data_IF_834471836847
#
_entry.id   IF_834471836847
#
_cell.length_a   1.000
_cell.length_b   1.000
_cell.length_c   1.000
_cell.angle_alpha   90.00
_cell.angle_beta   90.00
_cell.angle_gamma   90.00
#
_symmetry.space_group_name_H-M   'P 1'
#
loop_
_entity.id
_entity.type
_entity.pdbx_description
1 polymer ?
#
# COMPACT_ATOMS: atom_id res chain seq x y z
N UNK A 1 56.57 52.59 -31.02
CA UNK A 1 57.10 52.01 -29.63
C UNK A 1 55.39 52.60 -28.42
N UNK A 2 54.73 51.76 -28.37
CA UNK A 2 53.26 51.30 -27.16
C UNK A 2 53.58 50.05 -26.96
N UNK A 3 53.81 49.81 -25.96
CA UNK A 3 53.18 48.35 -24.65
C UNK A 3 51.84 48.66 -24.87
N UNK A 4 50.96 47.27 -25.76
CA UNK A 4 49.75 46.85 -25.14
C UNK A 4 49.52 45.83 -24.44
N UNK A 5 49.20 46.06 -22.86
CA UNK A 5 49.58 45.02 -21.85
C UNK A 5 47.61 43.98 -22.24
N UNK A 6 47.68 43.13 -22.43
CA UNK A 6 46.33 42.46 -22.91
C UNK A 6 46.27 41.74 -21.21
N UNK A 7 45.24 42.40 -20.96
CA UNK A 7 44.79 42.07 -19.51
C UNK A 7 43.73 40.63 -19.57
N UNK A 8 43.91 39.40 -19.42
CA UNK A 8 43.27 38.25 -19.38
C UNK A 8 42.02 38.18 -18.36
N UNK A 9 40.91 38.32 -18.86
CA UNK A 9 40.13 37.97 -17.85
C UNK A 9 39.52 36.47 -17.72
N UNK A 10 39.95 36.23 -16.15
CA UNK A 10 39.21 34.90 -16.09
C UNK A 10 38.17 34.83 -15.62
N UNK A 11 36.74 34.65 -16.67
CA UNK A 11 35.74 34.43 -15.97
C UNK A 11 35.75 33.03 -15.51
N UNK A 12 35.16 32.84 -14.12
CA UNK A 12 35.13 32.17 -13.32
C UNK A 12 33.69 31.59 -13.58
N UNK A 13 32.92 30.46 -14.20
CA UNK A 13 31.68 29.95 -14.23
C UNK A 13 31.15 28.81 -12.91
N UNK A 14 31.24 29.78 -11.89
CA UNK A 14 30.74 29.17 -11.29
C UNK A 14 29.39 28.18 -11.40
N UNK A 15 29.46 26.76 -11.83
CA UNK A 15 28.91 26.13 -12.24
C UNK A 15 28.14 25.83 -10.90
N UNK A 16 26.98 26.71 -10.63
CA UNK A 16 25.85 25.86 -9.47
C UNK A 16 25.50 24.89 -9.75
N UNK A 17 25.75 23.69 -9.08
CA UNK A 17 24.70 22.49 -9.00
C UNK A 17 23.47 22.87 -8.46
N UNK A 18 22.53 22.84 -8.84
CA UNK A 18 20.57 23.46 -8.52
C UNK A 18 20.55 21.90 -8.21
N UNK A 19 21.04 21.15 -7.01
CA UNK A 19 20.41 20.32 -6.59
C UNK A 19 18.69 20.45 -6.39
N UNK A 20 18.35 20.14 -7.83
CA UNK A 20 16.65 20.13 -7.81
C UNK A 20 16.71 18.87 -6.95
N UNK A 21 15.82 19.44 -5.69
CA UNK A 21 15.07 18.70 -4.65
C UNK A 21 13.57 18.30 -5.84
N UNK A 22 13.88 17.23 -6.10
CA UNK A 22 12.32 16.48 -6.57
C UNK A 22 11.50 17.00 -5.66
N UNK A 23 10.71 18.12 -5.48
CA UNK A 23 9.27 18.19 -4.60
C UNK A 23 8.44 17.02 -5.96
N UNK A 24 8.11 15.99 -5.78
CA UNK A 24 7.21 15.43 -6.50
C UNK A 24 6.10 16.48 -6.38
N UNK A 25 5.87 17.03 -7.61
CA UNK A 25 4.41 17.54 -8.16
C UNK A 25 3.26 16.62 -7.97
N UNK A 26 2.49 17.91 -6.71
CA UNK A 26 1.65 16.89 -6.41
C UNK A 26 0.51 16.41 -7.92
N UNK A 27 0.58 15.22 -8.52
CA UNK A 27 0.28 14.80 -9.69
C UNK A 27 -1.29 14.95 -9.55
N UNK A 28 -1.60 15.30 -10.53
CA UNK A 28 -3.29 15.72 -10.75
C UNK A 28 -4.10 15.09 -10.35
N UNK A 29 -4.39 14.59 -9.18
CA UNK A 29 -5.69 13.45 -8.35
C UNK A 29 -6.94 13.83 -9.84
N UNK A 30 -7.00 12.54 -10.15
CA UNK A 30 -8.47 12.66 -10.51
C UNK A 30 -9.49 12.82 -9.71
N UNK A 31 -10.04 14.04 -10.23
CA UNK A 31 -11.55 14.82 -9.30
C UNK A 31 -12.91 13.67 -9.60
N UNK A 32 -13.14 12.93 -8.98
CA UNK A 32 -14.39 12.69 -9.47
C UNK A 32 -15.29 12.87 -7.93
N UNK A 33 -16.06 13.87 -7.63
CA UNK A 33 -16.69 14.45 -6.53
C UNK A 33 -18.38 13.13 -6.42
N UNK A 34 -18.69 13.01 -7.46
CA UNK A 34 -19.96 12.19 -7.42
C UNK A 34 -19.63 10.61 -7.08
N UNK A 35 -18.79 9.71 -7.60
CA UNK A 35 -17.81 9.00 -6.95
C UNK A 35 -17.47 8.72 -5.72
N UNK A 36 -16.96 10.36 -5.16
CA UNK A 36 -16.50 10.80 -3.89
C UNK A 36 -17.97 10.49 -2.85
N UNK A 37 -18.96 10.89 -3.17
CA UNK A 37 -19.79 10.87 -2.52
C UNK A 37 -20.79 9.74 -2.33
N UNK A 38 -20.86 8.75 -3.36
CA UNK A 38 -21.46 7.61 -3.61
C UNK A 38 -20.52 7.01 -2.36
N UNK A 39 -19.13 6.70 -2.44
CA UNK A 39 -18.11 6.17 -1.43
C UNK A 39 -18.56 6.02 -0.11
N UNK A 40 -18.90 7.45 0.08
CA UNK A 40 -18.78 8.07 1.48
C UNK A 40 -19.90 7.53 2.29
N UNK A 41 -20.91 8.28 1.03
CA UNK A 41 -22.47 7.53 1.52
C UNK A 41 -22.54 5.60 1.70
N UNK A 42 -21.60 5.36 0.91
CA UNK A 42 -21.95 3.41 1.20
C UNK A 42 -21.18 3.18 2.82
N UNK A 43 -19.96 3.74 2.59
CA UNK A 43 -18.98 3.57 4.06
C UNK A 43 -19.77 3.73 5.16
N UNK A 44 -20.72 5.42 5.38
CA UNK A 44 -21.49 5.54 6.15
C UNK A 44 -22.95 4.84 6.58
N UNK A 45 -23.61 4.30 5.28
CA UNK A 45 -24.72 3.42 5.32
C UNK A 45 -24.57 2.16 6.10
N UNK A 46 -23.36 1.88 6.18
CA UNK A 46 -22.42 0.55 6.83
C UNK A 46 -21.29 0.46 8.11
N UNK A 47 -21.81 1.62 8.68
CA UNK A 47 -20.97 1.85 9.41
C UNK A 47 -21.55 0.92 10.91
N UNK A 48 -20.60 0.69 11.47
CA UNK A 48 -20.87 -0.47 12.66
C UNK A 48 -21.52 -2.08 11.75
N UNK A 49 -21.32 -2.15 10.53
CA UNK A 49 -21.99 -3.14 9.60
C UNK A 49 -20.92 -4.42 9.50
N UNK A 50 -19.56 -4.00 9.27
CA UNK A 50 -18.64 -4.71 8.88
C UNK A 50 -17.87 -4.96 10.02
N UNK A 51 -18.29 -7.08 9.87
CA UNK A 51 -17.93 -7.68 10.66
C UNK A 51 -17.45 -8.93 9.99
N UNK A 52 -17.04 -10.21 10.30
CA UNK A 52 -16.55 -10.74 9.66
C UNK A 52 -14.93 -10.64 9.54
N UNK A 53 -13.84 -10.57 9.80
CA UNK A 53 -12.61 -9.97 9.62
C UNK A 53 -12.45 -8.94 8.75
N UNK A 54 -13.13 -7.89 9.21
CA UNK A 54 -12.72 -6.76 8.37
C UNK A 54 -11.53 -5.90 9.25
N UNK A 55 -11.17 -4.78 8.71
CA UNK A 55 -10.57 -3.61 9.46
C UNK A 55 -11.34 -2.76 9.40
N UNK A 56 -11.09 -1.79 11.10
CA UNK A 56 -11.76 -0.62 11.52
C UNK A 56 -11.91 0.34 10.20
N UNK A 57 -12.48 1.20 10.31
CA UNK A 57 -12.49 2.46 9.68
C UNK A 57 -11.37 3.59 9.25
N UNK A 58 -10.64 3.30 10.61
CA UNK A 58 -9.33 4.22 10.85
C UNK A 58 -8.14 3.60 10.06
N UNK A 59 -8.10 2.19 10.23
CA UNK A 59 -7.01 1.67 9.19
C UNK A 59 -7.32 1.69 7.78
N UNK A 60 -8.59 1.60 7.63
CA UNK A 60 -9.27 2.00 6.03
C UNK A 60 -8.78 3.11 5.85
N UNK A 61 -8.91 4.11 6.39
CA UNK A 61 -8.36 5.58 5.91
C UNK A 61 -7.24 5.80 5.93
N UNK A 62 -6.13 4.95 7.20
CA UNK A 62 -4.95 4.88 6.56
C UNK A 62 -3.81 4.54 5.40
N UNK A 63 -4.83 3.40 5.19
CA UNK A 63 -4.33 2.78 3.96
C UNK A 63 -4.38 3.07 2.46
N UNK A 64 -5.49 4.31 2.30
CA UNK A 64 -5.57 4.67 1.59
C UNK A 64 -4.97 6.25 1.38
N UNK A 65 -4.69 6.87 2.98
CA UNK A 65 -4.16 8.07 2.68
C UNK A 65 -2.62 7.89 2.25
N UNK A 66 -2.12 6.34 2.52
CA UNK A 66 -0.53 6.11 2.19
C UNK A 66 -0.51 6.14 0.48
N UNK A 67 -1.53 5.72 -0.30
CA UNK A 67 -2.35 5.50 -1.51
C UNK A 67 -2.07 6.64 -2.03
N UNK A 68 -2.79 7.48 -1.77
CA UNK A 68 -2.62 9.06 -2.15
C UNK A 68 -0.95 10.06 -1.91
N UNK A 69 -0.88 9.78 -0.83
CA UNK A 69 0.64 10.31 -0.81
C UNK A 69 1.73 9.64 -1.52
N UNK A 70 1.44 8.27 -1.55
CA UNK A 70 2.31 7.48 -2.32
C UNK A 70 2.31 8.10 -4.06
N UNK A 71 1.15 8.62 -4.47
CA UNK A 71 0.49 8.34 -6.14
C UNK A 71 0.26 6.79 -6.63
N UNK A 72 0.08 5.94 -5.65
CA UNK A 72 0.30 4.44 -6.11
C UNK A 72 -0.33 4.25 -7.23
N UNK A 73 -0.66 3.48 -8.28
CA UNK A 73 -1.25 2.82 -8.91
C UNK A 73 -1.26 1.68 -9.19
N UNK A 74 -1.20 0.78 -8.80
CA UNK A 74 -1.25 -0.54 -9.35
C UNK A 74 -0.85 -1.28 -7.13
N UNK A 75 -1.93 -1.75 -6.90
CA UNK A 75 -1.89 -2.30 -5.66
C UNK A 75 -2.56 -3.67 -6.02
N UNK A 76 -2.06 -4.71 -4.59
CA UNK A 76 -2.23 -6.01 -4.40
C UNK A 76 -2.62 -6.08 -2.96
N UNK A 77 -3.94 -6.88 -2.44
CA UNK A 77 -4.81 -6.92 -1.42
C UNK A 77 -4.69 -8.69 -1.10
N UNK A 78 -3.99 -9.24 -0.67
CA UNK A 78 -4.08 -10.24 0.14
C UNK A 78 -4.97 -10.93 1.22
N UNK A 79 -6.17 -10.97 1.38
CA UNK A 79 -7.39 -10.96 2.27
C UNK A 79 -8.61 -9.73 2.01
N UNK A 80 -9.46 -10.33 0.49
CA UNK A 80 -10.50 -9.46 0.84
C UNK A 80 -11.01 -9.66 2.11
N UNK A 81 -11.96 -10.22 2.24
CA UNK A 81 -12.83 -10.44 3.21
C UNK A 81 -14.57 -10.21 2.22
N UNK A 82 -14.92 -9.19 2.81
CA UNK A 82 -16.21 -8.96 2.31
C UNK A 82 -16.03 -7.50 1.90
N UNK A 83 -15.09 -6.99 1.66
CA UNK A 83 -14.21 -5.87 0.81
C UNK A 83 -14.26 -4.63 1.49
N UNK A 84 -14.27 -4.71 2.59
CA UNK A 84 -14.28 -2.94 3.41
C UNK A 84 -12.72 -2.02 2.91
N UNK A 85 -11.57 -3.03 3.27
CA UNK A 85 -10.53 -2.88 3.49
C UNK A 85 -9.95 -2.45 1.57
N UNK A 86 -10.61 -3.54 0.72
CA UNK A 86 -10.98 -3.56 -0.87
C UNK A 86 -11.23 -1.74 -1.07
N UNK A 87 -12.40 -1.03 -0.65
CA UNK A 87 -13.29 -0.54 -0.80
C UNK A 87 -12.45 0.90 -0.43
N UNK A 88 -11.51 1.26 0.55
CA UNK A 88 -10.70 2.24 1.17
C UNK A 88 -9.37 1.78 -0.24
N UNK A 89 -8.54 0.96 -0.57
CA UNK A 89 -7.32 0.94 -1.13
C UNK A 89 -8.19 1.42 -2.85
N UNK A 90 -8.89 0.41 -2.83
CA UNK A 90 -9.82 1.01 -4.43
C UNK A 90 -10.15 2.49 -4.96
N UNK A 91 -11.03 3.03 -3.24
CA UNK A 91 -11.26 4.44 -3.67
C UNK A 91 -10.06 5.58 -3.63
N UNK A 92 -8.70 5.25 -3.11
CA UNK A 92 -7.84 5.76 -3.11
C UNK A 92 -6.93 5.97 -4.69
N UNK A 93 -7.16 4.31 -5.28
CA UNK A 93 -6.76 4.30 -6.56
C UNK A 93 -7.33 4.92 -7.93
N UNK A 94 -8.81 5.20 -7.45
CA UNK A 94 -9.41 5.78 -8.62
C UNK A 94 -9.09 7.40 -8.74
N UNK A 95 -8.48 7.65 -7.74
CA UNK A 95 -7.68 9.27 -7.58
C UNK A 95 -6.67 9.38 -8.37
N UNK A 96 -5.78 8.47 -8.04
CA UNK A 96 -4.58 8.42 -8.60
C UNK A 96 -4.41 7.83 -9.44
N UNK A 97 -5.54 7.02 -10.35
CA UNK A 97 -5.74 6.51 -11.81
C UNK A 97 -5.18 4.93 -11.93
N UNK A 98 -5.11 4.16 -10.66
CA UNK A 98 -4.48 3.00 -10.13
C UNK A 98 -6.02 1.82 -10.34
N UNK A 99 -5.36 0.71 -10.15
CA UNK A 99 -6.41 -0.80 -9.78
C UNK A 99 -5.88 -1.46 -8.76
N UNK A 100 -6.34 -1.99 -8.03
CA UNK A 100 -6.32 -3.22 -6.83
C UNK A 100 -6.31 -4.69 -7.88
N UNK A 101 -5.56 -5.71 -7.56
CA UNK A 101 -5.86 -7.20 -7.63
C UNK A 101 -6.45 -7.71 -5.62
N UNK A 102 -7.43 -8.30 -5.51
CA UNK A 102 -7.60 -8.80 -4.61
C UNK A 102 -8.19 -10.22 -4.42
N UNK A 103 -7.51 -10.83 -3.34
CA UNK A 103 -7.66 -12.07 -3.86
C UNK A 103 -8.17 -12.69 -2.20
N UNK A 104 -9.68 -13.64 -2.05
CA UNK A 104 -9.75 -14.55 -1.06
C UNK A 104 -9.98 -16.12 -1.69
N UNK A 105 -10.19 -16.72 -0.53
CA UNK A 105 -10.29 -18.20 -0.52
C UNK A 105 -11.54 -18.67 -0.92
N UNK A 106 -12.66 -17.61 0.30
CA UNK A 106 -13.89 -18.06 0.48
C UNK A 106 -14.92 -17.39 -0.69
N UNK A 107 -15.83 -18.48 -1.02
CA UNK A 107 -16.44 -18.01 -2.41
C UNK A 107 -18.04 -17.07 -1.83
N UNK A 108 -18.24 -17.11 -0.76
CA UNK A 108 -19.64 -16.81 0.14
C UNK A 108 -18.87 -14.93 0.10
N UNK A 109 -17.82 -14.74 1.07
CA UNK A 109 -17.06 -13.85 1.04
C UNK A 109 -17.04 -12.83 -0.17
N UNK A 110 -16.17 -13.83 -1.15
CA UNK A 110 -16.21 -13.19 -2.40
C UNK A 110 -17.37 -12.64 -2.83
N UNK A 111 -17.95 -13.51 -3.31
CA UNK A 111 -19.37 -13.02 -3.50
C UNK A 111 -20.18 -11.58 -3.19
N UNK A 112 -20.03 -11.42 -1.54
CA UNK A 112 -20.49 -10.84 -0.77
C UNK A 112 -19.74 -9.21 -1.01
N UNK A 113 -17.99 -9.38 -1.00
CA UNK A 113 -17.02 -8.43 -1.46
C UNK A 113 -17.76 -7.18 -3.30
N UNK A 114 -17.84 -8.66 -3.97
CA UNK A 114 -18.28 -8.14 -5.61
C UNK A 114 -19.58 -7.19 -5.08
N UNK A 115 -20.22 -7.74 -4.32
CA UNK A 115 -21.42 -6.84 -4.16
C UNK A 115 -21.47 -5.29 -3.49
N UNK A 116 -20.26 -5.28 -2.50
CA UNK A 116 -20.09 -4.16 -1.66
C UNK A 116 -19.47 -3.32 -2.83
N UNK A 117 -18.48 -3.94 -3.37
CA UNK A 117 -17.57 -3.07 -4.86
C UNK A 117 -18.42 -2.69 -5.70
N UNK A 118 -19.91 -3.20 -5.99
CA UNK A 118 -20.64 -2.57 -6.91
C UNK A 118 -21.27 -1.36 -6.90
N UNK A 119 -22.10 -1.92 -5.16
CA UNK A 119 -22.74 -0.56 -4.47
C UNK A 119 -21.71 0.67 -4.34
N UNK A 120 -20.92 0.49 -3.80
CA UNK A 120 -19.67 1.28 -3.97
C UNK A 120 -19.54 2.08 -4.50
N UNK A 121 -19.80 1.70 -6.23
CA UNK A 121 -19.20 2.25 -7.59
C UNK A 121 -17.69 2.17 -8.15
N UNK A 122 -17.33 1.04 -6.93
CA UNK A 122 -15.50 0.71 -7.17
C UNK A 122 -15.19 -0.30 -8.33
N UNK A 123 -16.11 -0.55 -9.07
CA UNK A 123 -15.57 -2.08 -9.24
C UNK A 123 -15.00 -2.46 -10.67
N UNK A 124 -14.92 -0.83 -11.55
CA UNK A 124 -13.98 -0.77 -12.59
C UNK A 124 -12.86 -0.54 -12.26
N UNK A 125 -12.00 -0.32 -10.88
CA UNK A 125 -10.51 -0.17 -9.84
C UNK A 125 -10.26 -1.47 -9.31
N UNK A 126 -11.00 -2.52 -9.48
CA UNK A 126 -10.49 -3.60 -8.49
C UNK A 126 -10.76 -5.11 -9.25
N UNK A 127 -9.69 -5.95 -9.49
CA UNK A 127 -9.36 -7.61 -10.39
C UNK A 127 -10.10 -8.23 -8.51
N UNK A 128 -10.94 -8.73 -8.34
CA UNK A 128 -11.25 -9.36 -7.94
C UNK A 128 -11.32 -10.88 -7.92
N UNK A 129 -10.44 -11.82 -7.23
CA UNK A 129 -10.05 -13.04 -7.59
C UNK A 129 -10.74 -14.31 -6.64
N UNK A 130 -11.50 -14.95 -6.48
CA UNK A 130 -11.59 -16.01 -5.70
C UNK A 130 -10.15 -17.47 -6.45
N UNK A 131 -9.15 -17.29 -5.38
CA UNK A 131 -8.15 -18.19 -5.33
C UNK A 131 -7.63 -18.79 -3.77
N UNK A 132 -6.71 -19.45 -3.96
CA UNK A 132 -5.64 -19.54 -2.71
C UNK A 132 -4.89 -18.67 -2.86
N UNK A 133 -4.96 -17.75 -2.10
CA UNK A 133 -3.56 -16.41 -1.92
C UNK A 133 -2.04 -17.27 -1.99
N UNK A 134 -1.70 -18.16 -1.43
CA UNK A 134 -0.49 -19.00 -1.43
C UNK A 134 0.03 -19.57 -2.48
N UNK A 135 -0.99 -19.94 -3.51
CA UNK A 135 -0.46 -20.07 -4.86
C UNK A 135 -0.53 -18.54 -5.67
N UNK A 136 -1.36 -17.98 -5.73
CA UNK A 136 -2.08 -16.53 -6.57
C UNK A 136 -0.33 -15.73 -6.30
N UNK A 137 0.10 -15.63 -5.13
CA UNK A 137 1.34 -14.69 -5.21
C UNK A 137 2.59 -15.10 -5.78
N UNK A 138 2.14 -16.27 -6.05
CA UNK A 138 3.67 -16.69 -6.50
C UNK A 138 3.67 -16.43 -8.16
N UNK A 139 2.43 -16.47 -8.31
CA UNK A 139 2.08 -16.33 -9.99
C UNK A 139 2.26 -15.13 -10.55
N UNK A 140 1.95 -14.21 -9.81
CA UNK A 140 1.71 -12.49 -10.24
C UNK A 140 3.06 -12.11 -10.33
N UNK A 141 3.16 -11.05 -11.36
CA UNK A 141 4.14 -10.84 -12.00
C UNK A 141 4.64 -9.19 -11.55
N UNK A 142 3.64 -8.47 -10.90
CA UNK A 142 4.23 -7.13 -10.47
C UNK A 142 4.36 -5.87 -11.64
N UNK A 143 4.85 -4.54 -11.99
CA UNK A 143 5.14 -4.35 -10.07
C UNK A 143 4.53 -4.18 -9.36
N UNK A 144 4.48 -3.77 -8.29
CA UNK A 144 3.19 -3.35 -7.68
C UNK A 144 3.84 -2.08 -6.61
N UNK A 145 2.96 -1.17 -6.53
CA UNK A 145 3.14 0.10 -5.99
C UNK A 145 2.90 -0.18 -4.54
N UNK A 146 2.08 -0.82 -4.26
CA UNK A 146 1.20 -0.80 -3.19
C UNK A 146 0.64 -2.30 -2.41
N UNK A 147 0.98 -3.00 -1.46
CA UNK A 147 0.81 -4.40 -0.62
C UNK A 147 -0.15 -4.44 0.70
N UNK A 148 -1.08 -5.49 0.68
CA UNK A 148 -1.93 -4.76 1.90
C UNK A 148 -2.24 -6.07 2.08
N UNK A 149 -1.92 -6.77 3.27
CA UNK A 149 -2.01 -8.46 3.96
C UNK A 149 -2.51 -8.49 4.42
N UNK A 150 -3.22 -8.96 4.82
CA UNK A 150 -4.15 -9.32 5.88
C UNK A 150 -5.47 -10.97 5.85
N UNK A 151 -4.57 -11.90 5.48
CA UNK A 151 -5.21 -12.91 5.00
C UNK A 151 -4.27 -14.42 6.10
N UNK A 152 -3.95 -15.59 6.22
CA UNK A 152 -3.48 -16.17 6.99
C UNK A 152 -2.26 -16.13 7.75
N UNK A 153 -2.43 -15.59 8.89
CA UNK A 153 -1.19 -15.05 9.55
C UNK A 153 0.12 -15.56 9.64
N UNK A 154 0.08 -17.22 9.47
CA UNK A 154 1.23 -17.98 9.54
C UNK A 154 1.91 -17.75 8.31
N UNK A 155 1.63 -17.56 7.23
CA UNK A 155 2.04 -17.31 6.19
C UNK A 155 2.28 -15.79 5.75
N UNK A 156 2.09 -14.72 6.69
CA UNK A 156 3.02 -13.47 6.39
C UNK A 156 4.34 -13.62 5.80
N UNK A 157 5.00 -14.27 6.80
CA UNK A 157 6.74 -14.37 6.11
C UNK A 157 6.60 -14.47 4.79
N UNK A 158 5.99 -15.64 4.08
CA UNK A 158 5.87 -16.34 2.77
C UNK A 158 5.61 -15.51 1.70
N UNK A 159 4.23 -14.28 1.64
CA UNK A 159 3.73 -13.61 1.14
C UNK A 159 4.49 -12.73 1.02
N UNK A 160 5.10 -12.05 1.96
CA UNK A 160 6.42 -10.86 2.08
C UNK A 160 7.54 -11.61 1.06
N UNK A 161 7.91 -12.47 1.24
CA UNK A 161 9.01 -12.90 0.84
C UNK A 161 8.69 -13.36 -0.95
N UNK A 162 7.57 -14.24 -1.22
CA UNK A 162 7.01 -13.95 -2.85
C UNK A 162 7.21 -12.68 -3.83
N UNK A 163 6.25 -11.47 -2.41
CA UNK A 163 6.05 -10.35 -3.02
C UNK A 163 7.21 -9.15 -3.31
N UNK A 164 8.02 -9.17 -2.35
CA UNK A 164 8.97 -8.26 -2.13
C UNK A 164 9.96 -8.06 -3.54
N UNK A 165 10.70 -9.08 -4.35
CA UNK A 165 10.92 -8.83 -5.54
C UNK A 165 9.87 -8.15 -6.76
N UNK A 166 8.67 -8.21 -6.43
CA UNK A 166 7.59 -7.77 -7.00
C UNK A 166 7.38 -6.15 -6.75
N UNK A 167 7.60 -6.06 -5.42
CA UNK A 167 7.47 -4.61 -4.88
C UNK A 167 8.38 -3.38 -5.51
N UNK A 168 7.91 -2.52 -5.84
CA UNK A 168 8.91 -1.72 -6.49
C UNK A 168 9.54 -0.42 -5.49
N UNK A 169 10.95 -0.24 -5.71
CA UNK A 169 11.11 0.56 -4.59
C UNK A 169 10.64 2.12 -4.57
N UNK A 170 10.93 2.30 -3.35
CA UNK A 170 9.74 3.27 -3.06
C UNK A 170 8.03 3.08 -2.53
N UNK A 171 7.78 1.60 -3.21
CA UNK A 171 6.94 1.55 -2.66
C UNK A 171 6.17 0.55 -0.86
N UNK A 172 5.59 0.68 -0.78
CA UNK A 172 4.57 -0.11 0.58
C UNK A 172 4.01 -1.34 0.47
N UNK A 173 4.57 -2.33 1.66
CA UNK A 173 3.83 -3.20 2.05
C UNK A 173 3.40 -2.86 3.36
N UNK A 174 1.91 -3.46 3.52
CA UNK A 174 1.32 -3.14 4.91
C UNK A 174 0.99 -4.43 5.09
N UNK A 175 0.53 -4.34 6.26
CA UNK A 175 0.15 -5.65 7.07
C UNK A 175 -0.37 -5.73 8.31
N UNK A 176 -1.82 -6.51 8.70
CA UNK A 176 -2.97 -5.93 9.72
C UNK A 176 -2.54 -6.76 10.85
N UNK A 177 -3.30 -6.64 11.68
CA UNK A 177 -3.17 -8.09 12.63
C UNK A 177 -1.76 -7.98 13.88
N UNK A 178 -0.61 -6.54 13.33
CA UNK A 178 0.64 -6.99 13.74
C UNK A 178 0.77 -6.41 15.58
N UNK A 179 1.25 -7.03 16.53
CA UNK A 179 1.34 -6.67 17.55
C UNK A 179 2.69 -6.48 18.12
N UNK A 180 3.68 -5.29 18.76
CA UNK A 180 4.46 -5.72 19.13
C UNK A 180 4.76 -5.91 20.80
N UNK A 181 5.16 -7.20 20.87
CA UNK A 181 5.58 -7.91 22.09
C UNK A 181 6.06 -7.67 23.03
N UNK A 182 7.11 -6.54 23.09
CA UNK A 182 7.64 -5.78 23.95
C UNK A 182 6.90 -5.24 24.48
N UNK A 183 5.19 -4.39 24.27
CA UNK A 183 4.50 -3.85 25.19
C UNK A 183 4.05 -4.32 25.85
N UNK A 184 3.77 -5.90 25.78
CA UNK A 184 3.01 -6.77 26.81
C UNK A 184 1.40 -6.97 26.43
N UNK A 185 1.41 -6.93 25.21
CA UNK A 185 0.11 -7.38 24.46
C UNK A 185 -0.45 -8.68 24.81
N UNK A 186 -1.09 -9.11 25.34
CA UNK A 186 -1.73 -10.39 26.01
C UNK A 186 -2.95 -10.96 24.28
N UNK A 187 -1.78 -11.14 23.06
CA UNK A 187 -2.43 -11.92 21.92
C UNK A 187 -2.67 -13.17 22.45
N UNK A 188 -3.73 -14.02 22.39
CA UNK A 188 -4.39 -15.07 22.41
C UNK A 188 -4.04 -15.84 21.33
N UNK A 189 -2.39 -16.70 21.97
CA UNK A 189 -2.69 -17.44 20.59
C UNK A 189 -0.83 -17.76 20.33
N UNK A 190 -0.36 -18.49 20.82
CA UNK A 190 0.79 -19.26 20.52
C UNK A 190 1.71 -18.64 19.33
N UNK A 191 3.02 -19.14 19.30
CA UNK A 191 4.15 -18.79 18.97
C UNK A 191 3.66 -18.86 16.95
N UNK A 192 2.68 -18.32 16.62
CA UNK A 192 2.12 -17.91 15.62
C UNK A 192 2.87 -17.03 14.39
N UNK A 193 3.11 -16.72 12.99
CA UNK A 193 4.07 -16.39 12.34
C UNK A 193 4.01 -15.15 11.76
N UNK A 194 3.14 -14.02 12.83
CA UNK A 194 3.25 -12.88 12.75
C UNK A 194 4.22 -11.91 13.81
N UNK A 195 4.67 -12.79 14.47
CA UNK A 195 5.78 -12.07 15.42
C UNK A 195 7.02 -12.93 14.31
N UNK A 196 7.23 -13.77 13.71
CA UNK A 196 8.57 -13.83 13.25
C UNK A 196 8.71 -13.45 12.14
N UNK A 197 7.22 -13.05 11.50
CA UNK A 197 7.43 -11.56 10.39
C UNK A 197 7.40 -10.14 11.01
N UNK A 198 7.25 -9.57 11.94
CA UNK A 198 7.68 -8.55 12.39
C UNK A 198 9.01 -8.40 12.85
N UNK A 199 9.70 -9.48 13.30
CA UNK A 199 11.24 -9.25 13.21
C UNK A 199 11.93 -9.83 12.48
N UNK A 200 11.50 -10.09 11.16
CA UNK A 200 11.79 -10.37 10.02
C UNK A 200 12.02 -9.31 9.22
N UNK A 201 10.94 -8.45 9.28
CA UNK A 201 10.94 -7.03 8.37
C UNK A 201 11.33 -6.25 8.66
N UNK A 202 11.44 -6.18 10.38
CA UNK A 202 12.42 -5.17 11.13
C UNK A 202 13.58 -5.65 10.98
N UNK A 203 14.31 -6.47 10.50
CA UNK A 203 15.95 -6.58 10.32
C UNK A 203 16.03 -6.37 8.98
N UNK A 204 15.49 -5.47 7.94
CA UNK A 204 15.52 -5.55 6.59
C UNK A 204 15.95 -3.93 6.78
N UNK A 205 17.45 -4.10 6.03
CA UNK A 205 18.21 -2.50 5.99
C UNK A 205 17.66 -1.85 4.80
N UNK A 206 16.84 -2.40 3.91
CA UNK A 206 16.03 -1.37 2.31
C UNK A 206 15.47 -1.66 2.94
N UNK A 207 14.37 -1.43 4.24
CA UNK A 207 12.88 -1.47 4.44
C UNK A 207 13.14 -0.09 5.43
N UNK A 208 12.22 0.73 5.27
CA UNK A 208 11.96 1.62 6.73
C UNK A 208 10.49 1.12 7.38
N UNK A 209 10.60 0.88 8.20
CA UNK A 209 9.44 -0.10 8.71
C UNK A 209 9.09 1.03 10.25
N UNK A 210 7.37 1.16 10.18
CA UNK A 210 6.79 1.31 11.66
C UNK A 210 5.75 0.66 12.03
N UNK A 211 5.14 0.35 12.78
CA UNK A 211 3.90 0.18 13.41
C UNK A 211 3.01 1.06 14.06
N UNK A 212 1.86 1.36 13.03
CA UNK A 212 1.06 2.16 13.24
C UNK A 212 -0.54 1.27 14.33
N UNK A 213 -0.63 1.33 15.77
CA UNK A 213 -1.34 0.16 15.92
C UNK A 213 -1.42 -0.73 15.51
N UNK A 214 -2.18 -1.91 14.97
CA UNK A 214 -2.01 -3.43 15.03
C UNK A 214 -1.53 -3.14 12.82
N UNK A 215 -1.29 -1.95 12.24
CA UNK A 215 -1.11 -2.04 11.15
C UNK A 215 0.83 -1.61 10.92
N UNK A 216 1.53 -2.71 10.29
CA UNK A 216 2.79 -2.53 10.38
C UNK A 216 2.72 -2.17 8.91
N UNK A 217 3.43 -0.93 8.41
CA UNK A 217 3.90 -0.39 7.55
C UNK A 217 5.46 -0.10 7.17
N UNK A 218 5.87 -0.92 5.90
CA UNK A 218 7.21 -0.86 5.51
C UNK A 218 7.46 -0.32 3.98
N UNK A 219 8.38 0.51 3.86
CA UNK A 219 8.29 1.04 2.59
C UNK A 219 9.45 0.55 2.05
N UNK A 220 9.70 -0.08 0.63
CA UNK A 220 11.21 0.20 0.47
C UNK A 220 11.94 0.89 -0.28
N UNK A 221 13.23 1.22 -0.02
CA UNK A 221 14.24 2.08 0.17
C UNK A 221 15.05 1.52 -0.67
N UNK A 222 15.43 0.57 -0.77
CA UNK A 222 16.10 0.07 -2.08
C UNK A 222 16.25 -1.34 -2.69
N UNK A 223 16.99 -1.79 -3.70
CA UNK A 223 16.74 -3.31 -3.70
C UNK A 223 17.94 -3.95 -2.86
N UNK A 224 17.28 -4.99 -2.42
CA UNK A 224 18.90 -6.08 -1.51
C UNK A 224 20.33 -6.19 -2.26
#
# INVERSE_FOLDING_TARGET
MKNLKLLSLIVCILIGGVLASGQLSAQDLKNNPALDAKVKKFLEDHAGQWRDLNISSYDGQVLHDIIIKGSYKSALEIGTSTGHSGIWIAWALSKTGGRLITVDIDAERHKEALQNFKEAGLSEYIDARLADAHELVKQLKGPFDFVFSDADKDWYKNYFIAIDPKLKVGGCYTTHNISDRSMGGYGRGGNGGSGDYYEYVRSLKNYETTLNRSTLISYKKSEK
#
